data_IF_268652139957
#
_entry.id   IF_268652139957
#
_cell.length_a   1.000
_cell.length_b   1.000
_cell.length_c   1.000
_cell.angle_alpha   90.00
_cell.angle_beta   90.00
_cell.angle_gamma   90.00
#
_symmetry.space_group_name_H-M   'P 1'
#
loop_
_entity.id
_entity.type
_entity.pdbx_description
1 polymer ?
#
# COMPACT_ATOMS: atom_id res chain seq x y z
N UNK A 1 1.21 -58.15 -6.98
CA UNK A 1 2.42 -57.11 -7.05
C UNK A 1 2.35 -55.37 -7.54
N UNK A 2 1.81 -55.15 -9.10
CA UNK A 2 1.88 -54.38 -9.86
C UNK A 2 0.47 -53.32 -8.87
N UNK A 3 -0.77 -54.29 -8.77
CA UNK A 3 -1.49 -53.33 -8.46
C UNK A 3 -1.52 -52.96 -7.33
N UNK A 4 -1.14 -53.29 -5.99
CA UNK A 4 -0.64 -53.13 -4.79
C UNK A 4 0.07 -51.78 -4.48
N UNK A 5 0.92 -51.62 -5.38
CA UNK A 5 1.86 -50.66 -5.62
C UNK A 5 1.16 -49.31 -6.01
N UNK A 6 -0.09 -49.49 -6.98
CA UNK A 6 -0.34 -48.41 -7.63
C UNK A 6 -1.53 -47.71 -6.09
N UNK A 7 -2.07 -48.53 -5.57
CA UNK A 7 -2.93 -48.61 -4.80
C UNK A 7 -2.10 -47.30 -3.55
N UNK A 8 -0.99 -48.01 -3.03
CA UNK A 8 -0.20 -47.06 -2.16
C UNK A 8 0.16 -46.17 -2.65
N UNK A 9 0.72 -45.84 -3.86
CA UNK A 9 0.84 -44.36 -5.07
C UNK A 9 -0.05 -43.47 -4.62
N UNK A 10 -1.76 -44.06 -4.99
CA UNK A 10 -2.62 -43.55 -4.69
C UNK A 10 -2.91 -42.91 -3.38
N UNK A 11 -2.57 -43.76 -2.29
CA UNK A 11 -2.87 -43.49 -1.02
C UNK A 11 -1.89 -42.14 -0.59
N UNK A 12 -0.68 -42.20 -0.91
CA UNK A 12 0.33 -41.28 -0.72
C UNK A 12 -0.06 -39.96 -1.25
N UNK A 13 -0.69 -40.09 -2.79
CA UNK A 13 -1.43 -38.74 -3.29
C UNK A 13 -2.06 -37.78 -2.65
N UNK A 14 -3.46 -38.93 -2.34
CA UNK A 14 -4.32 -38.53 -1.00
C UNK A 14 -4.00 -37.75 -0.46
N UNK A 15 -3.19 -38.57 0.88
CA UNK A 15 -2.82 -37.97 1.83
C UNK A 15 -2.10 -37.01 1.29
N UNK A 16 -0.88 -36.70 0.82
CA UNK A 16 -0.26 -35.63 0.09
C UNK A 16 -1.17 -33.97 -0.06
N UNK A 17 -2.49 -34.43 -0.73
CA UNK A 17 -3.29 -33.40 -1.32
C UNK A 17 -3.97 -32.94 -0.22
N UNK A 18 -4.34 -33.93 0.76
CA UNK A 18 -5.14 -33.23 1.84
C UNK A 18 -4.40 -32.54 2.66
N UNK A 19 -3.14 -33.23 3.17
CA UNK A 19 -2.12 -31.99 3.61
C UNK A 19 -1.86 -30.51 3.21
N UNK A 20 -1.65 -30.62 1.76
CA UNK A 20 -1.58 -29.64 0.85
C UNK A 20 -2.99 -28.57 1.41
N UNK A 21 -3.49 -29.16 0.90
CA UNK A 21 -5.40 -28.25 1.26
C UNK A 21 -5.65 -28.04 2.85
N UNK A 22 -5.18 -28.74 3.92
CA UNK A 22 -5.38 -28.26 5.05
C UNK A 22 -4.00 -26.66 5.09
N UNK A 23 -3.34 -27.26 4.55
CA UNK A 23 -1.91 -26.15 4.79
C UNK A 23 -2.57 -24.67 4.35
N UNK A 24 -3.18 -25.01 3.04
CA UNK A 24 -3.29 -24.06 2.39
C UNK A 24 -5.21 -22.98 3.00
N UNK A 25 -5.79 -24.13 3.54
CA UNK A 25 -6.78 -23.11 4.36
C UNK A 25 -6.17 -22.55 5.85
N UNK A 26 -5.47 -23.19 6.81
CA UNK A 26 -4.70 -22.38 7.40
C UNK A 26 -3.71 -21.17 7.51
N UNK A 27 -3.26 -21.04 6.40
CA UNK A 27 -2.80 -20.16 5.95
C UNK A 27 -3.08 -18.61 6.82
N UNK A 28 -4.40 -18.27 5.96
CA UNK A 28 -4.65 -17.31 6.05
C UNK A 28 -4.99 -16.95 7.93
N UNK A 29 -4.88 -17.93 8.48
CA UNK A 29 -4.98 -17.15 10.02
C UNK A 29 -3.55 -17.35 10.44
N UNK A 30 -2.69 -18.15 9.94
CA UNK A 30 -0.94 -18.11 10.35
C UNK A 30 -0.55 -17.07 9.86
N UNK A 31 -0.46 -16.16 8.80
CA UNK A 31 -0.20 -15.31 8.18
C UNK A 31 -0.56 -14.17 10.08
N UNK A 32 -1.78 -14.21 10.10
CA UNK A 32 -2.18 -13.14 11.24
C UNK A 32 -0.91 -13.22 12.19
N UNK A 33 -0.96 -14.27 12.72
CA UNK A 33 -0.50 -15.10 14.34
C UNK A 33 0.99 -14.67 13.81
N UNK A 34 1.54 -14.83 12.78
CA UNK A 34 2.51 -14.20 12.52
C UNK A 34 3.28 -12.62 12.60
N UNK A 35 2.31 -12.20 11.93
CA UNK A 35 2.56 -10.60 11.89
C UNK A 35 2.47 -10.29 13.39
N UNK A 36 1.41 -10.58 14.25
CA UNK A 36 1.29 -10.50 15.46
C UNK A 36 2.69 -10.90 16.69
N UNK A 37 3.18 -11.77 16.44
CA UNK A 37 4.77 -12.37 16.51
C UNK A 37 5.39 -11.54 16.13
N UNK A 38 5.59 -11.16 15.13
CA UNK A 38 6.74 -10.18 14.16
C UNK A 38 6.87 -8.53 15.08
N UNK A 39 5.47 -8.14 14.97
CA UNK A 39 5.41 -6.84 16.13
C UNK A 39 4.20 -6.89 16.86
N UNK A 40 5.13 -6.77 18.13
CA UNK A 40 5.23 -6.35 19.19
C UNK A 40 4.87 -5.04 19.82
N UNK A 41 3.59 -4.37 20.38
CA UNK A 41 3.74 -3.21 20.47
C UNK A 41 3.95 -1.81 19.56
N UNK A 42 3.85 -0.73 19.92
CA UNK A 42 4.20 0.19 19.37
C UNK A 42 5.66 0.91 18.83
N UNK A 43 6.51 1.14 17.57
CA UNK A 43 6.82 2.10 17.48
C UNK A 43 7.43 3.05 18.28
N UNK A 44 8.73 3.67 18.50
CA UNK A 44 9.43 4.92 18.91
C UNK A 44 8.95 6.29 18.16
N UNK A 45 7.48 5.89 17.32
CA UNK A 45 7.00 7.21 16.64
C UNK A 45 5.91 7.94 17.31
N UNK A 46 6.08 9.26 17.40
CA UNK A 46 5.00 10.42 17.51
C UNK A 46 4.55 10.95 16.82
N UNK A 47 3.32 11.49 16.79
CA UNK A 47 2.79 12.51 16.04
C UNK A 47 3.24 13.46 16.10
N UNK A 48 3.12 14.38 14.96
CA UNK A 48 4.02 16.05 14.70
C UNK A 48 3.31 16.50 15.57
N UNK A 49 4.04 17.62 15.98
CA UNK A 49 3.01 18.90 16.52
C UNK A 49 3.78 19.76 15.61
N UNK A 50 1.98 20.67 15.31
CA UNK A 50 1.97 22.07 14.61
C UNK A 50 2.83 23.06 15.11
N UNK A 51 2.94 23.04 16.25
CA UNK A 51 3.79 23.86 17.05
C UNK A 51 5.61 24.24 16.95
N UNK A 52 6.04 23.13 16.80
CA UNK A 52 7.28 22.73 16.72
C UNK A 52 7.68 22.87 15.36
N UNK A 53 8.80 24.10 15.06
CA UNK A 53 9.49 24.43 14.23
C UNK A 53 10.08 23.44 13.41
N UNK A 54 10.28 22.56 13.58
CA UNK A 54 10.94 20.82 12.89
C UNK A 54 9.94 20.17 12.02
N UNK A 55 8.62 20.89 12.30
CA UNK A 55 7.63 20.27 11.66
C UNK A 55 7.14 21.12 10.51
N UNK A 56 7.68 22.36 10.31
CA UNK A 56 6.99 23.21 9.64
C UNK A 56 7.46 22.95 8.08
N UNK A 57 8.32 22.20 7.47
CA UNK A 57 8.67 21.48 6.41
C UNK A 57 7.86 21.51 5.18
N UNK A 58 7.61 21.20 3.91
CA UNK A 58 7.03 21.06 2.76
C UNK A 58 6.67 19.48 2.86
N UNK A 59 5.62 18.56 2.19
CA UNK A 59 5.37 17.55 2.63
C UNK A 59 6.59 16.73 1.81
N UNK A 60 7.22 17.07 0.92
CA UNK A 60 8.87 16.60 -0.31
C UNK A 60 9.64 16.54 0.92
N UNK A 61 9.49 17.14 1.79
CA UNK A 61 10.97 17.61 2.78
C UNK A 61 11.03 16.44 4.21
N UNK A 62 9.83 15.36 3.68
CA UNK A 62 10.03 14.40 4.48
C UNK A 62 9.76 13.23 4.30
N UNK A 63 10.40 11.88 4.87
CA UNK A 63 10.26 10.56 4.71
C UNK A 63 9.33 9.83 5.31
N UNK A 64 8.35 9.50 4.37
CA UNK A 64 6.98 9.16 5.36
C UNK A 64 7.37 7.70 5.27
N UNK A 65 6.56 6.84 6.08
CA UNK A 65 6.58 5.29 6.86
C UNK A 65 5.35 4.58 5.63
N UNK A 66 6.31 4.15 4.81
CA UNK A 66 5.30 3.34 3.18
C UNK A 66 5.06 1.73 3.41
N UNK A 67 3.74 1.27 3.23
CA UNK A 67 3.40 0.21 3.48
C UNK A 67 2.94 -0.56 1.95
N UNK A 68 3.65 -1.53 1.35
CA UNK A 68 3.77 -1.64 -0.23
C UNK A 68 2.23 -2.97 0.34
N UNK A 69 1.04 -2.59 -0.64
CA UNK A 69 0.26 -3.94 -0.41
C UNK A 69 -0.03 -4.26 0.63
N UNK A 70 -0.37 -3.32 1.16
CA UNK A 70 -0.96 -2.89 2.78
C UNK A 70 -1.63 -4.06 3.57
N UNK A 71 -2.65 -4.80 2.84
CA UNK A 71 -3.51 -5.95 3.18
C UNK A 71 -2.52 -7.04 3.31
N UNK A 72 -1.65 -7.05 2.30
CA UNK A 72 -1.16 -8.38 1.89
C UNK A 72 -0.87 -9.52 3.58
N UNK A 73 -1.28 -10.49 3.17
CA UNK A 73 -0.42 -11.27 5.14
C UNK A 73 0.51 -11.81 4.33
N UNK A 74 0.96 -12.19 3.38
CA UNK A 74 2.07 -13.23 3.11
C UNK A 74 2.41 -13.07 2.03
N UNK A 75 3.11 -14.01 0.59
CA UNK A 75 3.12 -13.86 -0.75
C UNK A 75 1.93 -13.13 -1.70
N UNK A 76 2.33 -12.29 -2.75
CA UNK A 76 1.45 -11.90 -3.50
C UNK A 76 0.56 -12.35 -4.31
N UNK A 77 0.72 -13.70 -4.56
CA UNK A 77 0.32 -14.99 -5.07
C UNK A 77 0.14 -16.36 -4.66
N UNK A 78 -1.07 -17.08 -4.56
CA UNK A 78 -1.21 -18.26 -4.07
C UNK A 78 -1.75 -17.97 -2.81
N UNK A 79 -1.94 -16.58 -2.43
CA UNK A 79 -2.06 -16.44 -0.35
C UNK A 79 -3.21 -15.65 -0.35
N UNK A 80 -3.19 -15.26 0.96
CA UNK A 80 -4.41 -14.46 1.71
C UNK A 80 -4.06 -12.70 1.62
N UNK A 81 -5.31 -12.15 1.14
CA UNK A 81 -4.93 -10.57 1.75
C UNK A 81 -5.81 -10.52 3.23
N UNK A 82 -5.70 -9.89 4.08
CA UNK A 82 -6.43 -9.78 5.43
C UNK A 82 -5.77 -8.88 6.00
N UNK A 83 -7.24 -8.48 6.93
CA UNK A 83 -7.54 -7.13 7.68
C UNK A 83 -6.29 -6.87 8.99
N UNK A 84 -5.63 -7.74 9.50
CA UNK A 84 -4.70 -7.77 10.11
C UNK A 84 -3.57 -7.47 9.86
N UNK A 85 -3.21 -7.84 8.40
CA UNK A 85 -2.19 -7.05 7.69
C UNK A 85 -1.92 -5.23 8.06
N UNK A 86 -3.30 -4.76 7.55
CA UNK A 86 -3.51 -3.09 7.14
C UNK A 86 -3.39 -2.77 8.88
N UNK A 87 -4.20 -3.49 9.75
CA UNK A 87 -4.10 -3.01 11.00
C UNK A 87 -2.27 -3.11 11.58
N UNK A 88 -1.48 -3.98 11.41
CA UNK A 88 -0.48 -3.98 11.79
C UNK A 88 0.48 -3.35 11.02
N UNK A 89 0.28 -2.62 9.47
CA UNK A 89 1.01 -1.23 9.01
C UNK A 89 0.40 -0.36 9.69
N UNK A 90 -0.19 -0.18 10.11
CA UNK A 90 -1.20 0.86 10.84
C UNK A 90 -0.26 1.59 11.97
N UNK A 91 -0.68 0.52 12.93
CA UNK A 91 0.01 -0.14 13.95
C UNK A 91 1.55 0.06 14.10
N UNK A 92 2.32 -0.11 12.95
CA UNK A 92 3.49 0.38 13.03
C UNK A 92 3.65 1.70 12.55
N UNK A 93 2.98 2.62 12.42
CA UNK A 93 2.99 4.12 12.23
C UNK A 93 3.31 4.51 10.81
N UNK A 94 3.00 3.85 10.03
CA UNK A 94 2.97 3.63 8.19
C UNK A 94 1.83 4.93 8.23
N UNK A 95 2.34 6.08 7.31
CA UNK A 95 1.11 7.03 6.81
C UNK A 95 1.39 7.02 5.02
N UNK A 96 1.88 5.87 4.63
CA UNK A 96 1.47 6.09 2.87
C UNK A 96 0.82 4.49 3.34
N UNK A 97 0.23 3.98 2.61
CA UNK A 97 -0.92 3.09 2.44
C UNK A 97 -0.71 2.43 1.15
N UNK A 98 -0.36 1.19 0.49
CA UNK A 98 -0.48 1.32 -0.68
C UNK A 98 -1.43 -0.11 -0.80
N UNK A 99 -2.42 0.08 -1.50
CA UNK A 99 -3.52 -0.32 -2.28
C UNK A 99 -3.85 -0.99 -3.67
N UNK A 100 -3.79 -2.22 -4.31
CA UNK A 100 -3.95 -2.94 -5.19
C UNK A 100 -5.76 -2.96 -5.56
N UNK A 101 -6.41 -2.13 -6.39
CA UNK A 101 -7.23 -2.91 -6.92
C UNK A 101 -8.15 -3.26 -7.92
N UNK A 102 -8.75 -4.01 -7.71
CA UNK A 102 -9.85 -5.24 -8.48
C UNK A 102 -11.39 -4.47 -8.76
N UNK A 103 -11.98 -5.18 -10.01
CA UNK A 103 -13.38 -4.99 -10.44
C UNK A 103 -13.80 -6.63 -10.17
N UNK A 104 -14.59 -6.35 -9.16
CA UNK A 104 -15.39 -7.91 -9.19
C UNK A 104 -16.64 -7.28 -9.05
N UNK A 105 -17.71 -7.69 -10.14
CA UNK A 105 -19.17 -7.53 -10.30
C UNK A 105 -19.37 -5.77 -9.63
N UNK A 106 -18.02 -5.32 -10.54
CA UNK A 106 -18.30 -3.93 -10.26
C UNK A 106 -17.94 -3.07 -9.18
N UNK A 107 -17.87 -3.63 -8.14
CA UNK A 107 -17.05 -3.53 -6.80
C UNK A 107 -15.69 -3.41 -6.63
N UNK A 108 -15.01 -2.37 -5.93
CA UNK A 108 -13.57 -2.29 -5.81
C UNK A 108 -13.50 -3.32 -4.99
N UNK A 109 -12.49 -3.53 -5.37
CA UNK A 109 -11.71 -5.03 -3.87
C UNK A 109 -10.19 -4.80 -4.24
N UNK A 110 -10.15 -4.45 -2.85
CA UNK A 110 -8.30 -5.28 -2.81
C UNK A 110 -7.91 -6.87 -2.55
N UNK A 111 -6.87 -6.48 -3.68
CA UNK A 111 -6.40 -7.83 -3.45
C UNK A 111 -5.31 -7.94 -4.34
N UNK A 112 -3.80 -9.18 -4.11
CA UNK A 112 -2.56 -8.65 -5.31
C UNK A 112 -2.29 -9.45 -5.98
N UNK A 113 -1.27 -9.26 -6.97
CA UNK A 113 -1.02 -9.60 -7.96
C UNK A 113 0.72 -10.03 -8.07
N UNK A 114 1.51 -10.70 -8.24
CA UNK A 114 2.88 -11.07 -8.68
C UNK A 114 3.40 -9.70 -10.32
N UNK A 115 1.96 -9.84 -10.95
CA UNK A 115 2.38 -9.62 -12.13
C UNK A 115 1.42 -8.07 -12.38
N UNK A 116 1.87 -7.10 -13.09
CA UNK A 116 1.11 -6.51 -13.45
C UNK A 116 -0.07 -6.34 -14.78
N UNK A 117 0.45 -6.60 -15.47
CA UNK A 117 0.24 -7.02 -16.72
C UNK A 117 -1.60 -7.52 -17.11
N UNK A 118 -2.00 -8.62 -16.09
CA UNK A 118 -2.96 -8.93 -16.21
C UNK A 118 -4.77 -8.78 -15.84
N UNK A 119 -4.39 -7.83 -15.51
CA UNK A 119 -5.38 -7.11 -14.44
C UNK A 119 -6.66 -8.05 -13.84
N UNK A 120 -5.86 -9.46 -13.18
CA UNK A 120 -6.79 -10.49 -12.45
C UNK A 120 -5.73 -10.47 -10.87
N UNK A 121 -5.74 -10.86 -10.25
CA UNK A 121 -5.89 -10.69 -8.56
C UNK A 121 -5.18 -12.23 -8.59
N UNK A 122 -4.49 -12.40 -7.94
CA UNK A 122 -3.87 -13.66 -7.75
C UNK A 122 -3.64 -14.19 -6.41
N UNK A 123 -4.46 -13.41 -5.13
CA UNK A 123 -4.88 -14.10 -3.67
C UNK A 123 -6.06 -14.86 -4.10
N UNK A 124 -5.95 -15.92 -3.04
CA UNK A 124 -7.02 -17.20 -2.89
C UNK A 124 -8.98 -16.04 -3.06
N UNK A 125 -8.46 -14.59 -1.89
CA UNK A 125 -9.81 -14.35 -1.61
C UNK A 125 -9.51 -12.52 -1.84
N UNK A 126 -10.14 -11.61 -1.71
CA UNK A 126 -9.90 -10.32 -1.62
C UNK A 126 -10.77 -9.57 -0.54
N UNK A 127 -11.01 -8.71 -0.46
CA UNK A 127 -11.25 -7.50 0.59
C UNK A 127 -12.29 -6.22 0.37
N UNK A 128 -13.43 -6.36 0.53
CA UNK A 128 -14.06 -4.80 -0.09
C UNK A 128 -13.44 -3.86 0.40
N UNK A 129 -13.02 -2.70 -0.42
CA UNK A 129 -12.42 -1.37 -0.49
C UNK A 129 -13.39 -0.91 1.20
N UNK A 130 -14.43 -0.84 0.98
CA UNK A 130 -15.26 -0.27 2.08
C UNK A 130 -14.92 -0.43 3.59
N UNK A 131 -14.77 -2.19 3.42
CA UNK A 131 -14.68 -2.82 4.98
C UNK A 131 -12.55 -2.04 5.03
N UNK A 132 -12.12 -2.34 4.01
CA UNK A 132 -10.59 -1.17 4.40
C UNK A 132 -10.35 0.03 4.61
N UNK A 133 -11.11 0.55 4.07
CA UNK A 133 -11.32 2.08 4.50
C UNK A 133 -12.13 2.09 6.08
N UNK A 134 -13.04 2.00 6.42
CA UNK A 134 -13.80 1.93 7.50
C UNK A 134 -12.36 1.26 8.52
N UNK A 135 -11.68 0.28 8.43
CA UNK A 135 -10.39 -0.16 9.25
C UNK A 135 -9.54 1.53 9.39
N UNK A 136 -8.89 1.53 7.99
CA UNK A 136 -7.90 3.02 8.05
C UNK A 136 -9.12 4.13 8.93
N UNK A 137 -10.24 4.41 8.92
CA UNK A 137 -11.03 5.69 9.72
C UNK A 137 -10.84 5.49 11.06
N UNK A 138 -11.10 3.98 11.35
CA UNK A 138 -11.39 3.79 12.66
C UNK A 138 -10.29 3.29 13.80
N UNK A 139 -8.80 3.11 12.74
CA UNK A 139 -7.40 2.89 13.37
C UNK A 139 -6.42 4.03 13.37
N UNK A 140 -6.43 4.35 11.99
CA UNK A 140 -5.23 5.23 12.11
C UNK A 140 -5.39 6.77 12.36
N UNK A 141 -6.66 7.23 13.23
CA UNK A 141 -6.35 8.32 13.66
C UNK A 141 -6.75 8.64 15.32
N UNK A 142 -6.78 6.83 15.73
CA UNK A 142 -6.38 6.67 17.32
C UNK A 142 -5.58 6.24 17.77
N UNK A 143 -5.18 6.93 19.37
CA UNK A 143 -4.02 6.95 19.81
C UNK A 143 -4.22 5.63 20.40
N UNK A 144 -5.39 4.88 20.40
CA UNK A 144 -4.75 3.31 20.92
C UNK A 144 -4.62 2.12 19.75
N UNK A 145 -4.68 2.45 18.62
CA UNK A 145 -4.53 1.59 17.49
C UNK A 145 -3.18 1.73 16.67
N UNK A 146 -2.66 3.20 16.66
CA UNK A 146 -1.27 3.66 16.15
C UNK A 146 -0.79 4.99 16.93
N UNK A 147 0.59 4.67 16.61
CA UNK A 147 1.80 5.71 17.87
C UNK A 147 1.62 7.14 17.22
N UNK A 148 1.05 7.37 15.58
CA UNK A 148 1.03 9.10 15.47
C UNK A 148 -0.28 9.40 14.49
N UNK A 149 -1.29 9.66 15.44
CA UNK A 149 -2.78 9.52 15.05
C UNK A 149 -3.57 10.88 14.26
N UNK A 150 -2.21 11.73 14.74
CA UNK A 150 -2.32 13.12 14.04
C UNK A 150 -1.63 13.38 12.67
N UNK A 151 -0.89 12.40 12.80
CA UNK A 151 0.08 12.51 11.17
C UNK A 151 -1.14 12.34 9.77
N UNK A 152 -0.45 13.47 8.86
CA UNK A 152 -1.20 12.87 7.42
C UNK A 152 -1.16 11.85 7.14
N UNK A 153 -2.37 10.70 6.56
CA UNK A 153 -2.49 9.50 5.78
C UNK A 153 -2.40 10.01 4.58
N UNK A 154 -1.68 8.66 3.42
CA UNK A 154 -1.85 8.89 2.38
C UNK A 154 -2.18 7.37 2.15
N UNK A 155 -3.53 7.63 1.22
CA UNK A 155 -4.07 6.12 0.23
C UNK A 155 -3.43 6.27 -0.75
N UNK A 156 -2.63 4.75 -1.76
CA UNK A 156 -2.12 4.94 -2.81
C UNK A 156 -2.99 3.93 -3.53
N UNK A 157 -3.47 3.85 -4.11
CA UNK A 157 -4.33 3.16 -5.30
C UNK A 157 -3.91 2.70 -6.69
N UNK A 158 -2.75 1.48 -6.42
CA UNK A 158 -2.98 1.24 -7.94
C UNK A 158 -4.01 0.32 -8.53
N UNK A 159 -4.38 0.63 -9.88
CA UNK A 159 -5.92 0.43 -10.02
C UNK A 159 -6.13 -0.46 -11.31
N UNK A 160 -6.38 -1.67 -11.23
CA UNK A 160 -6.35 -3.13 -11.85
C UNK A 160 -7.50 -3.14 -12.95
N UNK A 161 -8.17 -2.06 -13.36
CA UNK A 161 -9.16 -2.10 -13.97
C UNK A 161 -9.50 -1.18 -14.66
N UNK A 162 -10.83 -1.11 -16.09
CA UNK A 162 -11.13 -0.56 -16.64
C UNK A 162 -12.46 -0.26 -17.07
N UNK A 163 -12.84 -0.29 -15.67
CA UNK A 163 -14.76 -0.47 -15.55
C UNK A 163 -14.74 0.48 -15.09
N UNK A 164 -15.79 1.39 -16.12
CA UNK A 164 -16.20 3.02 -15.26
C UNK A 164 -17.02 2.96 -13.93
N UNK A 165 -17.69 1.87 -14.14
CA UNK A 165 -18.93 1.49 -13.09
C UNK A 165 -18.10 1.03 -11.67
N UNK A 166 -17.09 0.36 -11.59
CA UNK A 166 -16.00 0.22 -10.50
C UNK A 166 -15.84 1.39 -10.01
N UNK A 167 -15.19 2.43 -10.93
CA UNK A 167 -14.34 3.57 -10.81
C UNK A 167 -15.39 4.14 -9.73
N UNK A 168 -16.73 4.88 -10.14
CA UNK A 168 -17.93 5.67 -9.76
C UNK A 168 -17.99 4.78 -8.63
N UNK A 169 -18.45 3.41 -8.30
CA UNK A 169 -18.35 2.68 -7.03
C UNK A 169 -17.24 3.33 -5.99
N UNK A 170 -16.18 3.11 -6.39
CA UNK A 170 -14.79 3.59 -5.55
C UNK A 170 -15.08 4.96 -4.85
N UNK A 171 -15.70 6.03 -6.14
CA UNK A 171 -15.83 7.32 -5.22
C UNK A 171 -16.61 7.36 -4.60
N UNK A 172 -17.89 6.60 -4.75
CA UNK A 172 -18.63 6.60 -3.83
C UNK A 172 -18.61 5.97 -2.29
N UNK A 173 -17.80 5.00 -2.36
CA UNK A 173 -17.29 4.15 -1.19
C UNK A 173 -16.11 5.26 -0.42
N UNK A 174 -15.20 5.73 -1.43
CA UNK A 174 -14.54 6.80 -0.01
C UNK A 174 -15.06 8.15 -0.10
N UNK A 175 -15.94 8.80 -0.81
CA UNK A 175 -16.81 9.82 0.15
C UNK A 175 -17.81 9.12 1.40
N UNK A 176 -18.44 8.04 1.30
CA UNK A 176 -19.33 7.69 2.54
C UNK A 176 -18.45 7.15 3.76
N UNK A 177 -17.70 6.57 3.44
CA UNK A 177 -16.16 6.01 4.36
C UNK A 177 -15.92 6.70 5.25
N UNK A 178 -14.75 8.13 4.26
CA UNK A 178 -13.92 8.97 4.66
C UNK A 178 -14.22 10.09 4.27
N UNK A 179 -15.32 10.77 4.38
CA UNK A 179 -15.76 12.43 3.92
C UNK A 179 -15.54 13.24 4.47
N UNK A 180 -15.17 12.63 6.14
CA UNK A 180 -14.97 13.97 7.01
C UNK A 180 -13.40 14.09 7.26
N UNK A 181 -12.32 13.47 6.71
CA UNK A 181 -11.17 13.36 6.65
C UNK A 181 -10.21 13.71 4.90
N UNK A 182 -10.89 13.69 4.39
CA UNK A 182 -10.64 14.28 2.91
C UNK A 182 -10.26 15.62 2.91
N UNK A 183 -9.43 15.93 2.28
CA UNK A 183 -8.92 17.14 1.89
C UNK A 183 -9.85 18.32 1.36
N UNK A 184 -9.75 19.10 1.46
CA UNK A 184 -11.00 20.26 1.04
C UNK A 184 -11.00 20.13 -0.34
N UNK A 185 -11.84 20.85 -0.91
CA UNK A 185 -12.31 20.95 -2.61
C UNK A 185 -10.87 21.94 -3.17
N UNK A 186 -10.15 22.21 -3.24
CA UNK A 186 -8.92 23.33 -3.79
C UNK A 186 -7.98 22.52 -3.91
N UNK A 187 -7.85 20.90 -3.07
CA UNK A 187 -7.14 19.82 -3.13
C UNK A 187 -7.69 19.09 -4.14
N UNK A 188 -8.86 18.96 -4.58
CA UNK A 188 -9.28 18.11 -5.57
C UNK A 188 -8.99 18.11 -7.48
N UNK A 189 -9.04 17.38 -8.23
CA UNK A 189 -7.94 17.50 -9.58
C UNK A 189 -6.58 17.32 -9.00
N UNK A 190 -6.32 16.69 -8.61
CA UNK A 190 -5.06 16.32 -8.42
C UNK A 190 -4.03 17.92 -8.31
N UNK A 191 -4.91 18.63 -7.09
CA UNK A 191 -4.77 20.05 -7.06
C UNK A 191 -4.39 21.11 -8.21
N UNK A 192 -5.13 20.73 -9.16
CA UNK A 192 -5.42 21.57 -10.11
C UNK A 192 -4.30 21.46 -10.81
N UNK A 193 -3.20 20.74 -11.00
CA UNK A 193 -2.58 20.40 -12.01
C UNK A 193 -0.74 21.46 -11.15
N UNK A 194 -0.77 21.61 -9.45
CA UNK A 194 0.13 22.27 -8.76
C UNK A 194 0.78 20.87 -7.43
N UNK A 195 1.78 21.58 -7.36
CA UNK A 195 2.83 20.24 -6.69
C UNK A 195 2.52 20.56 -5.22
N UNK A 196 1.24 19.54 -4.55
CA UNK A 196 1.03 19.05 -3.39
C UNK A 196 2.40 19.07 -2.72
N UNK A 197 3.33 18.61 -3.10
CA UNK A 197 4.36 18.54 -2.43
C UNK A 197 5.08 19.81 -1.97
N UNK A 198 4.85 20.41 -2.71
CA UNK A 198 5.06 22.10 -2.15
C UNK A 198 4.33 22.58 -1.18
N UNK A 199 3.20 21.75 -0.28
CA UNK A 199 2.39 22.75 0.59
C UNK A 199 3.10 22.17 1.92
N UNK A 200 3.27 22.95 2.90
CA UNK A 200 3.59 22.66 4.40
C UNK A 200 2.84 21.04 5.24
N UNK A 201 3.85 20.34 5.37
CA UNK A 201 3.05 19.39 5.89
C UNK A 201 1.89 19.37 7.10
N UNK A 202 2.68 20.18 7.84
CA UNK A 202 1.11 20.86 8.80
C UNK A 202 -0.07 20.97 8.44
N UNK A 203 -0.55 21.49 7.31
CA UNK A 203 -1.85 21.77 6.70
C UNK A 203 -2.71 20.41 6.40
N UNK A 204 -2.18 19.06 6.83
CA UNK A 204 -2.70 18.00 6.06
C UNK A 204 -2.78 17.43 7.38
N UNK A 205 -2.73 17.73 8.92
CA UNK A 205 -2.95 17.43 9.99
C UNK A 205 -4.06 16.85 9.87
N UNK A 206 -4.28 15.31 10.90
CA UNK A 206 -5.54 14.78 10.70
C UNK A 206 -6.22 14.62 9.44
N UNK A 207 -5.93 14.64 8.44
CA UNK A 207 -6.71 14.23 7.23
C UNK A 207 -5.90 13.31 6.01
N UNK A 208 -6.71 12.97 5.26
CA UNK A 208 -6.18 11.89 3.99
C UNK A 208 -6.17 12.24 2.62
N UNK A 209 -5.07 12.38 2.67
CA UNK A 209 -4.40 12.25 1.10
C UNK A 209 -4.80 11.10 0.16
N UNK A 210 -5.77 11.53 -1.04
CA UNK A 210 -5.84 10.38 -1.70
C UNK A 210 -4.69 10.52 -3.15
N UNK A 211 -3.84 9.81 -3.24
CA UNK A 211 -3.06 9.41 -4.72
C UNK A 211 -3.46 8.23 -5.42
N UNK A 212 -3.34 8.11 -6.55
CA UNK A 212 -4.00 7.10 -7.64
C UNK A 212 -2.86 6.92 -8.39
N UNK A 213 -2.30 5.71 -9.15
CA UNK A 213 -1.75 5.36 -10.27
C UNK A 213 -1.46 6.05 -11.40
N UNK A 214 -1.08 6.79 -12.27
CA UNK A 214 -1.50 7.14 -13.57
C UNK A 214 -1.10 6.41 -14.57
N UNK A 215 -0.80 5.32 -14.21
CA UNK A 215 0.22 4.40 -15.23
C UNK A 215 -1.46 3.42 -15.88
N UNK A 216 -2.46 3.09 -14.86
CA UNK A 216 -3.75 3.43 -15.37
C UNK A 216 -4.68 4.87 -15.48
N UNK A 217 -4.68 5.17 -16.27
CA UNK A 217 -5.16 7.18 -16.35
C UNK A 217 -6.95 7.04 -16.67
N UNK A 218 -7.50 5.74 -16.38
CA UNK A 218 -8.97 5.53 -16.53
C UNK A 218 -9.82 6.53 -15.71
N UNK A 219 -8.97 6.67 -14.34
CA UNK A 219 -9.57 7.50 -13.56
C UNK A 219 -9.80 8.87 -13.38
N UNK A 220 -9.25 9.22 -14.57
CA UNK A 220 -9.38 10.78 -14.91
C UNK A 220 -10.07 11.30 -15.85
N UNK A 221 -11.30 9.88 -16.00
CA UNK A 221 -12.46 10.44 -17.03
C UNK A 221 -14.06 9.83 -15.83
N UNK A 222 -13.79 9.62 -14.86
CA UNK A 222 -14.60 8.95 -13.49
C UNK A 222 -14.71 9.92 -12.74
N UNK A 223 -15.66 9.90 -11.95
CA UNK A 223 -16.17 10.85 -10.41
C UNK A 223 -14.81 10.89 -9.53
N UNK A 224 -14.05 9.57 -9.77
CA UNK A 224 -12.99 9.23 -8.51
C UNK A 224 -11.68 10.53 -8.53
N UNK A 225 -12.38 11.39 -10.24
CA UNK A 225 -11.17 12.23 -10.31
C UNK A 225 -11.64 13.24 -9.03
N UNK A 226 -12.82 13.49 -8.99
CA UNK A 226 -12.91 14.59 -7.83
C UNK A 226 -11.82 14.58 -6.72
N UNK A 227 -11.69 13.20 -5.86
CA UNK A 227 -11.18 12.95 -4.81
C UNK A 227 -9.88 12.70 -5.13
N UNK A 228 -8.70 12.95 -6.05
CA UNK A 228 -7.74 12.51 -6.45
C UNK A 228 -6.88 13.89 -6.15
N UNK A 229 -5.65 13.80 -5.21
CA UNK A 229 -5.47 14.98 -4.76
C UNK A 229 -4.06 15.08 -5.37
N UNK A 230 -3.42 13.79 -5.90
CA UNK A 230 -1.81 13.83 -6.48
C UNK A 230 -2.19 12.40 -7.34
N UNK A 231 -1.72 12.56 -8.44
CA UNK A 231 -1.33 10.74 -8.92
C UNK A 231 0.14 10.80 -9.05
N UNK A 232 0.23 8.83 -8.87
CA UNK A 232 2.12 8.84 -8.88
C UNK A 232 2.27 8.25 -10.41
N UNK A 233 3.27 8.49 -11.22
CA UNK A 233 3.92 8.37 -12.07
C UNK A 233 3.00 9.62 -13.44
N UNK A 234 3.30 10.79 -12.62
CA UNK A 234 3.41 12.27 -12.73
C UNK A 234 4.38 13.04 -12.36
N UNK A 235 4.53 13.92 -13.32
CA UNK A 235 5.69 15.36 -12.94
C UNK A 235 6.11 15.67 -11.59
N UNK A 236 4.78 15.54 -10.49
CA UNK A 236 5.08 16.04 -9.26
C UNK A 236 5.66 14.42 -8.12
N UNK A 237 5.36 13.30 -8.51
CA UNK A 237 5.28 11.96 -8.00
C UNK A 237 5.65 10.87 -8.79
N UNK A 238 6.94 10.85 -8.66
CA UNK A 238 7.71 9.55 -9.93
C UNK A 238 7.50 8.36 -8.65
N UNK A 239 6.94 7.42 -9.94
CA UNK A 239 6.74 5.78 -9.26
C UNK A 239 8.30 5.39 -10.17
N UNK A 240 8.57 4.23 -8.87
CA UNK A 240 10.20 3.82 -9.83
C UNK A 240 10.08 2.28 -8.74
N UNK A 241 10.20 1.03 -9.83
CA UNK A 241 10.73 -0.25 -8.76
C UNK A 241 12.16 0.29 -8.29
N UNK A 242 12.11 -1.24 -7.37
CA UNK A 242 13.84 -0.98 -6.71
C UNK A 242 14.86 -1.08 -7.75
N UNK A 243 14.13 -2.29 -8.94
CA UNK A 243 15.62 -2.37 -10.03
C UNK A 243 15.66 -0.90 -10.97
N UNK A 244 14.74 0.16 -10.99
CA UNK A 244 14.47 1.53 -11.69
C UNK A 244 15.72 2.52 -10.62
N UNK A 245 15.33 2.21 -9.38
CA UNK A 245 16.52 2.98 -8.06
C UNK A 245 18.02 2.58 -8.18
N UNK A 246 18.18 1.19 -8.19
CA UNK A 246 19.65 0.34 -8.31
C UNK A 246 20.51 0.81 -9.34
N UNK A 247 19.55 0.65 -10.72
CA UNK A 247 19.98 1.07 -12.10
C UNK A 247 20.02 2.62 -12.40
N UNK A 248 19.37 3.39 -12.03
CA UNK A 248 19.73 4.54 -12.27
C UNK A 248 20.79 5.11 -13.22
N UNK A 249 20.98 5.47 -14.62
CA UNK A 249 21.89 5.90 -14.77
C UNK A 249 22.63 7.49 -14.49
N UNK A 250 21.75 8.11 -13.58
CA UNK A 250 22.48 9.64 -13.48
C UNK A 250 21.28 9.48 -11.86
N UNK A 251 22.38 9.40 -11.25
CA UNK A 251 21.54 9.26 -9.47
C UNK A 251 21.77 11.05 -8.67
N UNK A 252 22.53 11.78 -9.48
CA UNK A 252 22.21 13.18 -9.49
C UNK A 252 20.70 13.36 -9.54
N UNK A 253 20.56 13.71 -11.32
CA UNK A 253 19.49 13.45 -11.79
C UNK A 253 18.26 13.38 -10.74
N UNK A 254 18.04 12.50 -10.08
CA UNK A 254 17.24 12.04 -9.18
C UNK A 254 17.36 12.43 -8.27
N UNK A 255 18.09 12.97 -7.16
CA UNK A 255 18.55 13.73 -6.22
C UNK A 255 17.89 14.94 -6.50
N UNK A 256 18.01 15.85 -7.64
CA UNK A 256 18.04 17.20 -7.75
C UNK A 256 16.21 16.95 -7.77
N UNK A 257 15.24 16.07 -8.95
CA UNK A 257 14.53 15.90 -8.77
C UNK A 257 13.78 15.38 -7.01
N UNK A 258 14.43 14.81 -6.58
CA UNK A 258 13.75 14.34 -5.00
C UNK A 258 13.77 15.55 -4.20
N UNK A 259 14.31 17.12 -4.47
CA UNK A 259 14.52 17.96 -3.90
C UNK A 259 13.18 18.73 -4.26
N UNK A 260 12.46 18.62 -5.58
CA UNK A 260 11.89 19.41 -6.02
C UNK A 260 10.18 19.05 -5.73
N UNK A 261 10.22 17.92 -5.88
CA UNK A 261 9.36 16.81 -6.29
C UNK A 261 9.32 15.25 -5.32
N UNK A 262 8.67 14.83 -5.58
CA UNK A 262 8.25 13.16 -4.61
C UNK A 262 8.46 12.06 -5.51
N UNK A 263 9.05 10.95 -4.47
CA UNK A 263 9.42 10.08 -5.96
C UNK A 263 8.43 8.55 -4.43
N UNK A 264 7.83 7.81 -5.36
CA UNK A 264 7.43 6.30 -4.53
C UNK A 264 7.97 5.48 -5.37
N UNK A 265 9.05 4.98 -4.36
CA UNK A 265 9.48 3.40 -4.64
C UNK A 265 8.60 2.31 -4.12
N UNK A 266 8.52 0.98 -4.73
CA UNK A 266 8.15 0.03 -4.91
C UNK A 266 9.01 -1.45 -4.89
N UNK A 267 8.73 -2.26 -4.40
CA UNK A 267 9.22 -3.23 -4.39
C UNK A 267 9.07 -3.81 -6.44
N UNK A 268 10.00 -4.47 -6.71
CA UNK A 268 10.37 -5.51 -7.71
C UNK A 268 9.40 -6.32 -7.99
N UNK A 269 8.34 -6.09 -9.21
CA UNK A 269 6.96 -7.48 -9.33
C UNK A 269 8.04 -9.09 -9.25
N UNK A 270 7.40 -9.67 -7.86
CA UNK A 270 7.53 -10.43 -7.61
C UNK A 270 6.64 -11.97 -7.18
N UNK A 271 6.87 -12.78 -7.03
CA UNK A 271 5.89 -14.11 -6.12
C UNK A 271 6.52 -13.43 -4.98
N UNK A 272 7.99 -13.54 -4.24
CA UNK A 272 8.14 -13.39 -3.49
C UNK A 272 7.87 -11.25 -2.58
N UNK A 273 8.34 -11.66 -1.57
CA UNK A 273 7.42 -10.41 -1.22
C UNK A 273 8.73 -9.63 -0.24
N UNK A 274 10.10 -9.72 -1.51
CA UNK A 274 11.30 -8.94 -0.86
C UNK A 274 11.56 -7.69 -0.32
N UNK A 275 11.71 -6.61 0.59
CA UNK A 275 11.73 -5.59 0.79
C UNK A 275 12.72 -4.73 -0.08
N UNK A 276 12.57 -3.59 -0.38
CA UNK A 276 13.78 -2.91 -1.27
C UNK A 276 14.14 -2.20 -0.26
N UNK A 277 15.94 -1.72 -0.42
CA UNK A 277 16.77 -1.15 0.26
C UNK A 277 16.56 0.18 0.88
N UNK A 278 16.07 0.50 2.31
CA UNK A 278 15.45 1.69 2.48
C UNK A 278 17.11 2.54 2.28
N UNK A 279 18.29 2.55 2.53
CA UNK A 279 19.39 2.86 2.73
C UNK A 279 19.69 3.95 1.41
N UNK A 280 19.38 2.70 0.38
CA UNK A 280 19.69 3.27 -0.91
C UNK A 280 18.79 4.26 -1.42
N UNK A 281 17.65 4.41 -1.03
CA UNK A 281 16.61 4.82 -1.49
C UNK A 281 16.72 6.66 -0.70
N UNK A 282 16.97 6.26 0.40
CA UNK A 282 17.15 7.80 1.84
C UNK A 282 18.04 8.23 0.62
N UNK A 283 19.37 7.90 0.69
CA UNK A 283 20.50 8.63 0.25
C UNK A 283 20.39 9.10 -1.09
N UNK A 284 19.24 9.04 -1.99
CA UNK A 284 18.65 9.63 -2.91
C UNK A 284 17.54 10.28 -3.26
N UNK A 285 17.11 10.59 -1.59
CA UNK A 285 16.09 11.44 -1.18
C UNK A 285 14.47 10.75 -1.42
N UNK A 286 14.54 10.08 -2.18
CA UNK A 286 13.28 8.84 -2.43
C UNK A 286 12.22 9.05 -1.06
N UNK A 287 10.79 9.41 -0.91
CA UNK A 287 10.13 10.06 0.24
C UNK A 287 9.42 9.08 0.73
N UNK A 288 8.79 8.03 -0.32
CA UNK A 288 8.06 7.00 -0.23
C UNK A 288 8.27 5.75 -0.42
N UNK A 289 9.05 4.76 0.41
CA UNK A 289 9.63 3.54 0.35
C UNK A 289 8.91 2.80 0.74
N UNK A 290 8.58 2.18 0.04
CA UNK A 290 7.45 0.66 0.30
C UNK A 290 7.65 -0.04 0.67
N UNK A 291 7.72 -1.06 1.65
CA UNK A 291 7.67 -1.72 2.47
C UNK A 291 6.70 -3.21 2.34
N UNK A 292 7.20 -4.27 2.21
CA UNK A 292 6.19 -5.37 2.74
C UNK A 292 6.21 -5.77 4.02
N UNK A 293 5.55 -5.58 5.04
CA UNK A 293 5.45 -5.34 6.08
C UNK A 293 5.00 -6.92 6.69
N UNK A 294 4.76 -7.80 5.65
CA UNK A 294 4.58 -9.15 6.50
C UNK A 294 6.09 -9.93 6.09
N UNK A 295 7.02 -9.25 5.42
CA UNK A 295 8.52 -9.62 5.30
C UNK A 295 9.48 -8.90 6.56
N UNK A 296 9.67 -9.81 7.63
CA UNK A 296 10.69 -9.09 8.83
C UNK A 296 11.57 -9.25 8.07
N UNK A 297 12.61 -8.70 7.29
CA UNK A 297 13.70 -9.01 6.24
C UNK A 297 15.35 -7.91 7.04
N UNK A 298 16.31 -8.29 6.64
CA UNK A 298 16.78 -7.20 7.15
C UNK A 298 17.09 -5.72 6.44
N UNK A 299 16.46 -5.26 5.46
CA UNK A 299 15.78 -4.51 4.95
C UNK A 299 14.64 -3.69 5.74
N UNK A 300 14.03 -3.78 6.12
CA UNK A 300 12.57 -3.76 7.11
C UNK A 300 12.74 -3.87 8.56
N UNK A 301 14.24 -4.52 9.03
CA UNK A 301 14.88 -4.05 10.40
C UNK A 301 15.57 -2.67 10.54
N UNK A 302 15.94 -1.82 8.88
CA UNK A 302 16.54 -0.74 9.01
C UNK A 302 15.57 0.25 8.43
N UNK A 303 14.69 0.10 8.28
CA UNK A 303 13.47 0.40 7.66
C UNK A 303 12.42 1.51 9.10
#
# INVERSE_FOLDING_TARGET
MVKYIAYFIIVILVIGMGAYIINKIRLNNNNCKTLDQLYKGFPMISSINPDDATYKYLLRDYYIKTAYNCCSGGEFKNDYVNICALKTCISQGARVLDFEIYSIDNVPVVATSSVDNYKVKQTYNQIYLEEALQVVNNYAFSGGSCPNPNDPLILHFRISSANDKMYKNMADVIYNTIQPRLLDKEYSYEYTGRNLGSVPLTNFIGKIIISVDRANPVFENTPLKEYVNIASNSIFLRASRQYDIVNTPDSTELIEYNKKNMSFTMPDLSVYNNNVSPVLNFNYGCQWVAMSFQNFDANMQYY
#
